data_IF_882523283496
#
_entry.id   IF_882523283496
#
_cell.length_a   1.000
_cell.length_b   1.000
_cell.length_c   1.000
_cell.angle_alpha   90.00
_cell.angle_beta   90.00
_cell.angle_gamma   90.00
#
_symmetry.space_group_name_H-M   'P 1'
#
loop_
_entity.id
_entity.type
_entity.pdbx_description
1 polymer ?
#
# COMPACT_ATOMS: atom_id res chain seq x y z
N UNK A 1 -35.09 -43.76 -9.46
CA UNK A 1 -33.36 -43.10 -9.36
C UNK A 1 -32.50 -44.28 -9.16
N UNK A 2 -31.62 -44.39 -9.70
CA UNK A 2 -30.55 -44.97 -9.60
C UNK A 2 -29.49 -45.09 -8.39
N UNK A 3 -29.34 -46.45 -7.33
CA UNK A 3 -28.64 -45.67 -6.27
C UNK A 3 -27.06 -44.90 -6.57
N UNK A 4 -26.65 -45.33 -7.71
CA UNK A 4 -25.49 -44.85 -8.38
C UNK A 4 -25.31 -43.39 -8.70
N UNK A 5 -26.70 -42.90 -9.62
CA UNK A 5 -26.98 -41.56 -9.51
C UNK A 5 -27.39 -40.58 -8.60
N UNK A 6 -27.42 -41.19 -7.05
CA UNK A 6 -28.13 -40.86 -5.82
C UNK A 6 -26.07 -40.08 -5.14
N UNK A 7 -25.16 -41.65 -5.50
CA UNK A 7 -24.07 -41.27 -4.71
C UNK A 7 -23.10 -40.26 -5.48
N UNK A 8 -23.39 -40.18 -6.77
CA UNK A 8 -22.83 -39.17 -8.17
C UNK A 8 -23.09 -37.83 -7.39
N UNK A 9 -24.47 -37.52 -7.27
CA UNK A 9 -24.91 -36.31 -6.77
C UNK A 9 -24.18 -36.03 -5.14
N UNK A 10 -24.37 -36.86 -4.31
CA UNK A 10 -23.28 -36.49 -2.95
C UNK A 10 -22.24 -36.54 -2.89
N UNK A 11 -21.40 -37.08 -4.09
CA UNK A 11 -20.05 -36.78 -4.09
C UNK A 11 -19.94 -35.18 -4.67
N UNK A 12 -20.80 -34.85 -6.08
CA UNK A 12 -20.62 -33.58 -6.52
C UNK A 12 -21.12 -32.28 -5.43
N UNK A 13 -21.79 -32.87 -4.64
CA UNK A 13 -21.90 -31.99 -3.40
C UNK A 13 -20.94 -31.68 -2.42
N UNK A 14 -20.05 -32.92 -2.32
CA UNK A 14 -19.15 -32.89 -1.52
C UNK A 14 -18.21 -32.32 -2.03
N UNK A 15 -17.94 -32.26 -3.93
CA UNK A 15 -16.52 -31.84 -3.95
C UNK A 15 -16.72 -29.90 -4.16
N UNK A 16 -17.90 -30.06 -4.40
CA UNK A 16 -18.41 -28.37 -4.80
C UNK A 16 -18.43 -27.57 -3.27
N UNK A 17 -18.36 -28.27 -2.17
CA UNK A 17 -18.11 -27.38 -0.82
C UNK A 17 -16.87 -27.65 -0.50
N UNK A 18 -15.80 -28.42 -0.75
CA UNK A 18 -14.83 -28.80 -0.50
C UNK A 18 -14.08 -27.47 -1.33
N UNK A 19 -14.05 -27.14 -2.63
CA UNK A 19 -13.97 -25.96 -3.46
C UNK A 19 -14.03 -24.84 -2.58
N UNK A 20 -15.90 -24.72 -2.41
CA UNK A 20 -15.58 -23.43 -1.74
C UNK A 20 -14.99 -23.12 -0.45
N UNK A 21 -14.63 -24.10 0.76
CA UNK A 21 -13.30 -24.14 2.02
C UNK A 21 -12.36 -23.63 1.33
N UNK A 22 -11.90 -24.18 0.26
CA UNK A 22 -10.93 -23.98 -0.45
C UNK A 22 -10.33 -22.51 -0.81
N UNK A 23 -11.22 -22.05 -1.70
CA UNK A 23 -11.53 -20.63 -2.09
C UNK A 23 -11.14 -19.63 -1.06
N UNK A 24 -11.94 -20.33 0.10
CA UNK A 24 -12.13 -19.29 1.10
C UNK A 24 -10.96 -18.83 2.20
N UNK A 25 -9.88 -20.51 2.38
CA UNK A 25 -9.21 -20.43 3.04
C UNK A 25 -7.93 -19.62 2.45
N UNK A 26 -8.05 -19.82 1.26
CA UNK A 26 -6.97 -18.72 -0.12
C UNK A 26 -7.25 -17.33 -0.17
N UNK A 27 -8.62 -17.18 0.18
CA UNK A 27 -9.15 -15.91 0.26
C UNK A 27 -8.32 -14.76 1.75
N UNK A 28 -8.68 -15.80 3.06
CA UNK A 28 -8.36 -15.45 4.08
C UNK A 28 -6.67 -15.26 4.49
N UNK A 29 -5.77 -16.49 3.76
CA UNK A 29 -4.27 -16.01 3.53
C UNK A 29 -4.15 -14.62 2.64
N UNK A 30 -4.67 -14.66 1.69
CA UNK A 30 -4.57 -13.24 1.04
C UNK A 30 -4.77 -12.26 1.55
N UNK A 31 -5.96 -11.99 2.57
CA UNK A 31 -6.31 -10.70 2.96
C UNK A 31 -5.66 -10.98 4.94
N UNK A 32 -4.70 -11.78 5.05
CA UNK A 32 -3.48 -12.08 6.30
C UNK A 32 -2.20 -11.47 6.04
N UNK A 33 -2.10 -11.76 4.50
CA UNK A 33 -0.73 -11.22 3.80
C UNK A 33 -0.89 -9.70 3.33
N UNK A 34 -1.90 -8.80 3.01
CA UNK A 34 -2.85 -8.03 3.28
C UNK A 34 -2.22 -6.81 4.19
N UNK A 35 -2.95 -7.44 5.16
CA UNK A 35 -2.34 -6.66 6.79
C UNK A 35 -1.09 -6.96 6.99
N UNK A 36 -0.34 -8.01 6.78
CA UNK A 36 1.10 -8.11 7.06
C UNK A 36 1.59 -7.23 5.90
N UNK A 37 1.44 -6.74 4.92
CA UNK A 37 2.21 -5.58 4.53
C UNK A 37 1.84 -4.40 4.32
N UNK A 38 0.21 -3.95 4.86
CA UNK A 38 -0.12 -2.62 5.51
C UNK A 38 0.37 -2.47 6.53
N UNK A 39 0.70 -3.58 7.28
CA UNK A 39 1.35 -3.32 8.77
C UNK A 39 3.39 -2.68 8.64
N UNK A 40 3.78 -3.30 7.52
CA UNK A 40 5.09 -3.28 6.88
C UNK A 40 5.64 -1.94 6.59
N UNK A 41 4.17 -1.66 5.90
CA UNK A 41 4.46 -0.12 5.14
C UNK A 41 3.74 1.05 5.84
N UNK A 42 2.82 0.91 7.18
CA UNK A 42 3.04 1.75 8.13
C UNK A 42 4.32 1.91 8.95
N UNK A 43 4.46 0.82 9.23
CA UNK A 43 6.10 1.19 10.68
C UNK A 43 7.02 1.48 9.35
N UNK A 44 7.05 1.52 8.34
CA UNK A 44 8.41 1.96 7.54
C UNK A 44 8.26 2.88 7.18
N UNK A 45 7.28 3.79 6.61
CA UNK A 45 6.36 5.02 5.97
C UNK A 45 6.73 5.86 7.26
N UNK A 46 6.41 5.56 8.81
CA UNK A 46 6.70 5.83 10.23
C UNK A 46 7.86 6.84 10.62
N UNK A 47 8.67 5.15 10.41
CA UNK A 47 10.40 5.41 10.25
C UNK A 47 11.30 6.35 9.66
N UNK A 48 10.81 6.28 8.77
CA UNK A 48 11.23 7.40 7.48
C UNK A 48 10.91 8.77 7.67
N UNK A 49 9.44 9.01 8.15
CA UNK A 49 9.21 10.49 8.58
C UNK A 49 9.82 10.87 9.67
N UNK A 50 10.38 9.66 10.90
CA UNK A 50 11.00 9.90 12.21
C UNK A 50 12.78 10.33 11.59
N UNK A 51 13.41 9.49 10.89
CA UNK A 51 14.54 9.62 10.53
C UNK A 51 14.40 10.95 9.97
N UNK A 52 13.95 11.89 8.43
CA UNK A 52 13.52 12.83 8.39
C UNK A 52 13.00 13.86 9.30
N UNK A 53 13.51 13.50 10.34
CA UNK A 53 13.43 14.99 11.61
C UNK A 53 14.73 15.40 11.61
N UNK A 54 15.91 14.30 11.16
CA UNK A 54 17.32 14.76 11.49
C UNK A 54 18.17 14.58 10.31
N UNK A 55 18.12 13.90 9.37
CA UNK A 55 18.81 13.08 8.38
C UNK A 55 18.04 13.87 6.96
N UNK A 56 18.31 14.95 5.81
CA UNK A 56 18.19 15.61 5.13
C UNK A 56 18.08 14.80 3.95
N UNK A 57 19.03 12.99 3.68
CA UNK A 57 18.96 12.04 2.68
C UNK A 57 17.46 11.50 2.83
N UNK A 58 17.05 11.41 3.93
CA UNK A 58 15.84 11.01 4.51
C UNK A 58 14.58 12.12 3.84
N UNK A 59 14.72 13.13 4.24
CA UNK A 59 13.90 14.34 3.17
C UNK A 59 13.87 14.40 1.70
N UNK A 60 15.01 14.22 0.91
CA UNK A 60 15.08 14.23 -0.02
C UNK A 60 14.68 12.89 -0.82
N UNK A 61 14.63 12.07 0.02
CA UNK A 61 13.87 10.48 -0.46
C UNK A 61 12.29 10.52 -0.32
N UNK A 62 11.99 11.51 0.18
CA UNK A 62 10.34 11.72 1.08
C UNK A 62 9.81 12.47 -0.16
N UNK A 63 10.61 13.50 -0.64
CA UNK A 63 9.96 14.40 -1.94
C UNK A 63 10.16 13.71 -3.21
N UNK A 64 11.12 13.02 -3.27
CA UNK A 64 11.72 11.87 -4.49
C UNK A 64 9.66 11.11 -4.67
N UNK A 65 9.99 10.50 -3.42
CA UNK A 65 8.93 9.65 -3.32
C UNK A 65 7.45 10.64 -3.89
N UNK A 66 7.05 11.52 -3.37
CA UNK A 66 6.08 12.60 -3.53
C UNK A 66 5.60 12.86 -4.53
N UNK A 67 6.90 13.00 -5.69
CA UNK A 67 6.60 13.36 -6.83
C UNK A 67 6.33 12.09 -7.87
N UNK A 68 6.51 10.66 -7.54
CA UNK A 68 6.25 9.70 -8.32
C UNK A 68 4.64 9.27 -7.61
N UNK A 69 3.54 10.05 -6.74
CA UNK A 69 2.24 9.93 -6.64
C UNK A 69 1.37 10.67 -7.59
N UNK A 70 0.81 9.52 -8.90
CA UNK A 70 0.23 9.77 -9.71
C UNK A 70 -1.67 10.49 -9.50
N UNK A 71 -2.01 9.42 -8.23
CA UNK A 71 -3.42 9.66 -8.06
C UNK A 71 -3.30 11.07 -6.88
N UNK A 72 -4.40 12.07 -7.63
CA UNK A 72 -4.63 13.31 -7.21
C UNK A 72 -5.25 12.95 -5.93
N UNK A 73 -5.79 12.06 -5.39
CA UNK A 73 -6.29 11.48 -3.82
C UNK A 73 -5.30 11.20 -2.99
N UNK A 74 -4.24 10.70 -3.64
CA UNK A 74 -3.22 10.32 -2.59
C UNK A 74 -1.93 11.22 -2.47
N UNK A 75 -1.80 12.04 -3.78
CA UNK A 75 -1.23 13.37 -3.52
C UNK A 75 -1.74 14.71 -2.44
N UNK A 76 -3.53 14.36 -2.66
CA UNK A 76 -3.80 15.50 -1.16
C UNK A 76 -3.58 14.64 -0.25
N UNK A 77 -3.47 13.51 0.11
CA UNK A 77 -3.43 12.94 1.86
C UNK A 77 -2.03 13.17 2.26
N UNK A 78 -1.09 13.45 1.50
CA UNK A 78 0.19 14.17 1.90
C UNK A 78 0.60 15.52 1.61
N UNK A 79 -0.71 16.24 1.54
CA UNK A 79 -0.72 17.81 1.52
C UNK A 79 -0.66 18.37 2.91
N UNK A 80 -1.08 17.43 4.05
CA UNK A 80 -0.54 17.90 5.87
C UNK A 80 0.75 17.30 6.00
N UNK A 81 1.37 16.59 5.23
CA UNK A 81 3.01 16.52 5.35
C UNK A 81 3.52 17.75 5.53
N UNK A 82 3.58 18.50 4.85
CA UNK A 82 4.43 19.81 4.15
C UNK A 82 3.86 21.10 5.45
N UNK A 83 3.42 20.40 6.25
CA UNK A 83 3.42 21.32 7.71
C UNK A 83 5.14 20.87 8.54
N UNK A 84 5.66 19.55 8.52
CA UNK A 84 6.23 19.57 8.76
C UNK A 84 7.44 20.93 8.41
N UNK A 85 8.60 21.08 8.96
CA UNK A 85 9.24 22.44 8.59
C UNK A 85 10.81 22.00 7.90
N UNK A 86 10.90 20.47 8.39
CA UNK A 86 12.27 20.05 7.02
C UNK A 86 11.98 19.58 6.05
N UNK A 87 10.48 19.33 5.47
CA UNK A 87 9.88 18.54 4.76
C UNK A 87 8.62 19.84 3.59
N UNK A 88 8.73 20.94 4.47
CA UNK A 88 8.21 22.22 4.12
C UNK A 88 8.96 22.38 2.46
N UNK A 89 8.91 22.01 1.23
CA UNK A 89 9.52 22.59 -0.03
C UNK A 89 9.35 23.86 0.49
N UNK A 90 10.26 24.78 0.36
CA UNK A 90 10.59 25.78 -0.15
C UNK A 90 10.41 25.91 -1.35
N UNK A 91 10.10 26.56 -2.40
CA UNK A 91 10.15 27.17 -3.51
C UNK A 91 11.45 27.61 -3.35
N UNK A 92 12.49 26.71 -4.48
CA UNK A 92 13.83 27.10 -4.76
C UNK A 92 13.19 28.42 -5.40
N UNK A 93 13.50 29.51 -5.31
CA UNK A 93 13.30 30.93 -5.80
C UNK A 93 14.74 30.33 -7.04
N UNK A 94 14.16 30.69 -8.55
CA UNK A 94 14.57 30.20 -9.65
C UNK A 94 16.10 31.81 -9.68
N UNK A 95 17.08 31.23 -10.22
CA UNK A 95 18.35 32.18 -10.24
C UNK A 95 17.78 33.01 -10.90
N UNK A 96 17.58 34.10 -10.59
CA UNK A 96 17.94 35.16 -11.95
C UNK A 96 19.02 35.34 -12.13
N UNK A 97 19.57 34.79 -12.94
CA UNK A 97 20.85 35.23 -14.27
C UNK A 97 20.57 36.02 -14.28
N UNK A 98 21.21 37.64 -13.76
CA UNK A 98 21.39 38.55 -13.98
C UNK A 98 23.10 38.43 -14.65
N UNK A 99 23.51 38.28 -15.64
CA UNK A 99 25.00 38.70 -16.58
C UNK A 99 24.88 39.62 -17.07
N UNK A 100 25.45 40.71 -16.82
CA UNK A 100 25.93 42.27 -17.59
C UNK A 100 26.65 41.76 -18.95
#
# INVERSE_FOLDING_TARGET
MSNISKEIENAKKIIAEQKKRIKEAQKAEAKSEAKLRDRQNYILGGALIKLAETDERAVRTIETLLKRVERPSDQKAFETFSRLPSLAMTPVPASENTHE
#
